data_IF_180413961632
#
_entry.id   IF_180413961632
#
_cell.length_a   1.000
_cell.length_b   1.000
_cell.length_c   1.000
_cell.angle_alpha   90.00
_cell.angle_beta   90.00
_cell.angle_gamma   90.00
#
_symmetry.space_group_name_H-M   'P 1'
#
loop_
_entity.id
_entity.type
_entity.pdbx_description
1 polymer ?
#
# COMPACT_ATOMS: atom_id res chain seq x y z
N UNK A 1 34.19 34.19 29.20
CA UNK A 1 32.90 33.48 29.70
C UNK A 1 33.54 32.03 27.86
N UNK A 2 33.71 30.55 28.48
CA UNK A 2 33.75 30.41 27.22
C UNK A 2 32.47 29.11 27.37
N UNK A 3 32.29 29.28 25.32
CA UNK A 3 31.30 27.90 25.14
C UNK A 3 31.71 26.80 24.91
N UNK A 4 31.21 26.03 25.80
CA UNK A 4 31.36 24.48 25.73
C UNK A 4 30.56 24.45 24.63
N UNK A 5 30.94 23.65 23.55
CA UNK A 5 30.41 23.02 22.88
C UNK A 5 29.67 21.61 22.55
N UNK A 6 28.94 21.39 22.95
CA UNK A 6 27.56 20.08 23.43
C UNK A 6 28.04 19.30 22.22
N UNK A 7 28.47 18.34 22.02
CA UNK A 7 28.70 17.00 21.21
C UNK A 7 27.55 16.24 20.99
N UNK A 8 26.89 16.80 19.88
CA UNK A 8 25.66 16.14 19.45
C UNK A 8 26.68 14.21 19.66
N UNK A 9 25.42 13.86 20.17
CA UNK A 9 25.73 12.76 20.68
C UNK A 9 24.49 11.59 19.04
N UNK A 10 25.60 11.16 18.36
CA UNK A 10 24.66 10.43 17.18
C UNK A 10 24.11 9.35 17.65
N UNK A 11 22.79 9.44 17.13
CA UNK A 11 21.59 8.76 17.20
C UNK A 11 22.45 7.36 16.58
N UNK A 12 22.49 6.24 17.30
CA UNK A 12 22.57 4.72 16.35
C UNK A 12 21.62 4.70 15.27
N UNK A 13 21.83 4.26 14.25
CA UNK A 13 21.27 3.77 12.83
C UNK A 13 20.70 2.72 13.58
N UNK A 14 19.23 2.50 13.24
CA UNK A 14 18.69 0.76 13.33
C UNK A 14 19.63 0.03 12.78
N UNK A 15 19.95 -1.09 14.30
CA UNK A 15 20.80 -2.30 12.95
C UNK A 15 19.60 -3.01 12.30
N UNK A 16 20.03 -2.92 11.05
CA UNK A 16 19.22 -3.97 10.12
C UNK A 16 18.89 -5.47 10.74
N UNK A 17 17.30 -5.74 10.68
CA UNK A 17 17.31 -6.94 10.80
C UNK A 17 17.85 -8.35 10.53
N UNK A 18 18.94 -9.01 10.96
CA UNK A 18 19.06 -10.59 11.11
C UNK A 18 18.99 -11.26 10.33
N UNK A 19 19.29 -11.09 8.43
CA UNK A 19 19.67 -11.91 7.28
C UNK A 19 19.93 -10.61 6.26
N UNK A 20 21.28 -10.22 5.99
CA UNK A 20 21.41 -9.27 5.66
C UNK A 20 21.91 -10.42 4.12
N UNK A 21 21.84 -11.17 3.97
CA UNK A 21 21.98 -11.45 2.36
C UNK A 21 20.60 -11.62 1.35
N UNK A 22 19.56 -11.13 1.87
CA UNK A 22 17.77 -11.05 1.01
C UNK A 22 17.17 -10.23 1.12
N UNK A 23 17.45 -8.95 1.88
CA UNK A 23 16.68 -8.12 1.81
C UNK A 23 16.85 -7.75 0.66
N UNK A 24 15.05 -7.21 0.09
CA UNK A 24 14.52 -6.50 -1.21
C UNK A 24 14.36 -4.98 -0.85
N UNK A 25 15.53 -4.32 -1.67
CA UNK A 25 15.22 -3.31 -1.71
C UNK A 25 14.58 -2.06 -2.68
N UNK A 26 14.34 -0.81 -2.65
CA UNK A 26 13.54 -0.07 -3.72
C UNK A 26 14.47 -0.65 -5.20
N UNK A 27 15.49 -0.86 -5.21
CA UNK A 27 16.24 -1.12 -7.31
C UNK A 27 15.73 -2.46 -6.96
N UNK A 28 15.55 -2.91 -6.27
CA UNK A 28 15.30 -4.40 -6.72
C UNK A 28 13.72 -4.23 -7.28
N UNK A 29 12.41 -3.73 -6.84
CA UNK A 29 11.45 -3.37 -7.33
C UNK A 29 11.22 -2.49 -8.64
N UNK A 30 11.95 -1.95 -8.77
CA UNK A 30 12.47 -0.52 -9.56
C UNK A 30 12.67 -1.81 -10.98
N UNK A 31 13.05 -2.52 -10.89
CA UNK A 31 14.31 -3.34 -11.91
C UNK A 31 12.94 -4.72 -12.25
N UNK A 32 11.88 -4.93 -11.43
CA UNK A 32 11.12 -5.98 -12.09
C UNK A 32 10.02 -5.74 -13.15
N UNK A 33 10.32 -6.11 -14.12
CA UNK A 33 9.25 -6.09 -15.92
C UNK A 33 8.03 -6.81 -15.67
N UNK A 34 8.05 -7.84 -14.82
CA UNK A 34 6.81 -8.39 -14.41
C UNK A 34 5.87 -8.17 -12.99
N UNK A 35 4.53 -8.40 -13.01
CA UNK A 35 4.14 -8.79 -11.71
C UNK A 35 4.93 -9.92 -10.84
N UNK A 36 4.81 -10.49 -9.52
CA UNK A 36 5.08 -11.04 -9.10
C UNK A 36 4.22 -12.13 -8.39
N UNK A 37 4.92 -12.99 -8.81
CA UNK A 37 3.86 -14.80 -8.42
C UNK A 37 3.47 -14.72 -7.06
N UNK A 38 4.31 -14.16 -6.19
CA UNK A 38 4.22 -14.45 -4.64
C UNK A 38 4.54 -13.21 -4.04
N UNK A 39 4.49 -13.25 -2.51
CA UNK A 39 4.89 -12.62 -1.71
C UNK A 39 6.14 -11.77 -1.72
N UNK A 40 7.04 -11.13 -1.39
CA UNK A 40 8.06 -10.93 -1.08
C UNK A 40 9.12 -10.46 0.22
N UNK A 41 7.88 -10.38 1.06
CA UNK A 41 8.14 -10.81 2.16
C UNK A 41 7.31 -11.21 2.79
N UNK A 42 7.14 -11.58 4.79
CA UNK A 42 6.14 -12.49 5.46
C UNK A 42 5.94 -11.24 5.68
N UNK A 43 4.40 -11.56 7.05
CA UNK A 43 3.43 -10.72 7.36
C UNK A 43 4.52 -10.19 8.29
N UNK A 44 5.58 -11.09 9.08
CA UNK A 44 6.28 -10.35 10.10
C UNK A 44 7.15 -9.34 9.72
N UNK A 45 7.42 -9.39 8.93
CA UNK A 45 8.39 -7.93 8.29
C UNK A 45 8.09 -6.78 8.90
N UNK A 46 6.55 -6.63 9.18
CA UNK A 46 6.07 -5.72 9.54
C UNK A 46 6.63 -5.11 11.13
N UNK A 47 7.87 -5.43 11.27
CA UNK A 47 8.08 -4.93 13.07
C UNK A 47 7.36 -3.40 13.43
N UNK A 48 6.71 -2.68 13.01
CA UNK A 48 6.73 -1.81 12.74
C UNK A 48 5.30 -1.02 13.00
N UNK A 49 4.46 -2.42 12.97
CA UNK A 49 2.97 -2.58 13.33
C UNK A 49 2.12 -1.14 12.84
N UNK A 50 2.77 -0.93 11.51
CA UNK A 50 2.03 -0.34 10.43
C UNK A 50 0.56 -1.29 10.03
N UNK A 51 -0.33 -0.28 10.13
CA UNK A 51 -2.09 -0.75 9.62
C UNK A 51 -2.84 0.57 9.42
N UNK A 52 -3.06 -0.44 7.75
CA UNK A 52 -4.02 0.58 6.88
C UNK A 52 -5.45 0.73 7.28
N UNK A 53 -6.07 1.46 8.12
CA UNK A 53 -7.32 1.54 8.59
C UNK A 53 -8.43 2.01 7.43
N UNK A 54 -7.82 3.21 6.74
CA UNK A 54 -9.04 3.76 5.50
C UNK A 54 -7.93 3.80 4.20
N UNK A 55 -8.78 3.49 3.20
CA UNK A 55 -8.28 4.05 1.92
C UNK A 55 -9.50 4.54 1.41
N UNK A 56 -9.41 5.75 0.69
CA UNK A 56 -10.52 6.12 -0.30
C UNK A 56 -9.57 6.84 -1.29
N UNK A 57 -10.56 6.81 -3.01
CA UNK A 57 -10.07 7.17 -4.03
C UNK A 57 -11.06 8.27 -4.50
N UNK A 58 -10.29 9.71 -4.58
CA UNK A 58 -11.45 11.00 -5.29
C UNK A 58 -10.91 10.97 -6.78
N UNK A 59 -11.90 11.42 -7.68
CA UNK A 59 -11.33 12.03 -8.56
C UNK A 59 -11.02 13.80 -8.54
N UNK A 60 -10.05 13.96 -8.42
CA UNK A 60 -9.25 15.33 -8.67
C UNK A 60 -9.99 16.41 -9.78
N UNK A 61 -10.17 15.93 -10.53
CA UNK A 61 -10.96 17.22 -11.48
C UNK A 61 -12.57 17.28 -11.07
N UNK A 62 -13.63 16.11 -11.09
CA UNK A 62 -14.90 16.65 -10.39
C UNK A 62 -15.47 16.32 -8.61
N UNK A 63 -14.30 15.84 -7.85
CA UNK A 63 -14.33 15.64 -6.53
C UNK A 63 -15.19 14.64 -6.13
N UNK A 64 -15.52 13.51 -7.58
CA UNK A 64 -16.63 12.51 -7.03
C UNK A 64 -15.62 10.85 -6.31
N UNK A 65 -16.41 10.62 -5.04
CA UNK A 65 -15.17 9.61 -4.86
C UNK A 65 -15.58 8.31 -5.67
N UNK A 66 -14.39 7.10 -5.77
CA UNK A 66 -14.62 6.47 -6.67
C UNK A 66 -14.62 5.22 -6.14
N UNK A 67 -13.74 5.15 -4.76
CA UNK A 67 -13.89 4.02 -3.86
C UNK A 67 -13.66 4.35 -2.72
N UNK A 68 -13.97 3.89 -1.23
CA UNK A 68 -13.57 4.15 -0.20
C UNK A 68 -14.05 2.94 0.84
N UNK A 69 -12.55 2.39 2.03
CA UNK A 69 -12.93 1.41 2.26
C UNK A 69 -12.35 1.74 3.65
N UNK A 70 -12.93 1.51 4.93
CA UNK A 70 -12.69 1.11 6.22
C UNK A 70 -12.57 0.27 6.78
N UNK A 71 -11.41 0.01 7.40
CA UNK A 71 -11.32 -1.10 9.09
C UNK A 71 -12.55 -0.51 9.80
N UNK A 72 -13.19 -1.48 10.12
CA UNK A 72 -14.53 -1.46 11.24
C UNK A 72 -13.42 -1.09 12.39
N UNK A 73 -13.54 0.04 12.84
CA UNK A 73 -13.03 0.39 14.81
C UNK A 73 -13.13 -0.68 15.65
N UNK A 74 -12.56 -1.08 16.12
CA UNK A 74 -12.78 -2.17 17.32
C UNK A 74 -13.24 -0.87 17.94
N UNK A 75 -14.68 -0.85 18.17
CA UNK A 75 -15.65 -0.13 19.21
C UNK A 75 -15.03 -0.51 20.59
N UNK A 76 -15.20 0.33 21.13
CA UNK A 76 -15.00 0.32 23.23
C UNK A 76 -15.47 -1.01 23.59
N UNK A 77 -15.04 -2.02 23.48
CA UNK A 77 -15.44 -3.04 24.07
C UNK A 77 -15.91 -3.01 25.32
N UNK A 78 -17.04 -1.96 26.35
CA UNK A 78 -17.67 -2.63 27.10
C UNK A 78 -17.40 -4.17 27.49
N UNK A 79 -16.55 -4.40 28.62
CA UNK A 79 -16.29 -5.73 29.08
C UNK A 79 -16.95 -6.86 29.51
N UNK A 80 -18.14 -6.38 28.71
CA UNK A 80 -19.08 -7.24 28.84
C UNK A 80 -20.32 -8.08 27.93
N UNK A 81 -19.66 -9.00 27.11
CA UNK A 81 -20.36 -9.98 26.03
C UNK A 81 -19.32 -10.50 25.31
N UNK A 82 -18.72 -11.71 26.54
CA UNK A 82 -17.93 -12.88 25.78
C UNK A 82 -18.96 -13.88 25.11
N UNK A 83 -19.28 -13.54 24.08
CA UNK A 83 -19.89 -14.76 23.20
C UNK A 83 -18.37 -15.18 22.18
N UNK A 84 -18.09 -16.87 23.00
CA UNK A 84 -17.27 -17.35 22.17
C UNK A 84 -17.73 -18.59 21.05
N UNK A 85 -18.54 -17.78 19.91
CA UNK A 85 -18.21 -18.55 18.80
C UNK A 85 -18.52 -17.76 17.45
N UNK A 86 -16.83 -18.22 17.20
CA UNK A 86 -16.10 -17.96 16.08
C UNK A 86 -14.85 -18.90 16.00
N UNK A 87 -15.05 -20.16 15.57
CA UNK A 87 -14.06 -20.78 15.31
C UNK A 87 -12.40 -20.60 15.05
N UNK A 88 -11.66 -21.59 15.71
CA UNK A 88 -10.21 -21.44 15.14
C UNK A 88 -10.27 -21.62 13.44
N UNK A 89 -10.59 -20.56 12.86
CA UNK A 89 -10.48 -20.84 11.24
C UNK A 89 -9.15 -19.89 11.57
N UNK A 90 -7.52 -20.70 11.23
CA UNK A 90 -6.31 -20.01 11.05
C UNK A 90 -6.84 -19.11 9.99
N UNK A 91 -7.10 -17.48 10.98
CA UNK A 91 -6.91 -16.45 10.08
C UNK A 91 -5.53 -16.36 9.32
N UNK A 92 -6.14 -16.48 7.74
CA UNK A 92 -4.48 -16.30 6.91
C UNK A 92 -3.98 -14.99 7.06
N UNK A 93 -2.64 -15.70 7.17
CA UNK A 93 -1.84 -14.09 7.44
C UNK A 93 -1.65 -13.53 6.41
N UNK A 94 -1.90 -13.59 5.23
CA UNK A 94 -2.11 -12.77 4.46
C UNK A 94 -3.51 -12.25 4.07
N UNK A 95 -4.79 -12.82 4.71
CA UNK A 95 -5.89 -11.91 5.01
C UNK A 95 -5.57 -10.61 5.22
N UNK A 96 -6.26 -9.59 3.72
CA UNK A 96 -6.04 -7.68 4.00
C UNK A 96 -4.88 -7.72 3.09
N UNK A 97 -4.24 -8.38 2.51
CA UNK A 97 -3.06 -8.09 1.61
C UNK A 97 -3.31 -8.26 -0.08
N UNK A 98 -4.37 -8.38 -0.22
CA UNK A 98 -4.92 -8.68 -1.60
C UNK A 98 -6.17 -7.67 -1.66
N UNK A 99 -6.52 -6.97 -2.56
CA UNK A 99 -7.97 -6.31 -2.98
C UNK A 99 -8.24 -6.17 -4.34
N UNK A 100 -9.31 -6.47 -4.76
CA UNK A 100 -9.85 -6.76 -5.53
C UNK A 100 -10.58 -5.61 -6.04
N UNK A 101 -10.43 -4.90 -7.14
CA UNK A 101 -11.16 -3.35 -7.11
C UNK A 101 -12.01 -3.54 -8.51
N UNK A 102 -13.28 -3.35 -8.40
CA UNK A 102 -14.68 -3.38 -9.84
C UNK A 102 -14.25 -1.79 -9.91
N UNK A 103 -13.93 -1.40 -11.08
CA UNK A 103 -14.33 -0.10 -11.64
C UNK A 103 -14.85 0.00 -12.77
N UNK A 104 -15.27 1.12 -13.31
CA UNK A 104 -16.27 1.98 -14.36
C UNK A 104 -15.38 1.62 -15.53
N UNK A 105 -15.64 1.55 -16.86
CA UNK A 105 -14.74 2.06 -17.97
C UNK A 105 -14.10 3.67 -17.91
N UNK A 106 -14.84 4.06 -17.27
CA UNK A 106 -14.70 5.89 -17.25
C UNK A 106 -13.42 6.04 -15.88
N UNK A 107 -13.38 5.24 -14.87
CA UNK A 107 -12.08 5.32 -14.73
C UNK A 107 -10.77 5.41 -15.46
N UNK A 108 -10.50 4.97 -16.67
CA UNK A 108 -9.58 4.53 -17.02
C UNK A 108 -9.28 6.08 -18.38
N UNK A 109 -10.25 6.65 -18.04
CA UNK A 109 -10.34 8.15 -18.81
C UNK A 109 -9.72 9.45 -17.69
N UNK A 110 -9.39 8.90 -16.32
CA UNK A 110 -9.22 9.76 -15.39
C UNK A 110 -7.81 10.61 -15.66
N UNK A 111 -7.69 11.51 -15.56
CA UNK A 111 -6.11 11.92 -15.71
C UNK A 111 -5.40 12.19 -14.07
N UNK A 112 -6.33 12.41 -12.79
CA UNK A 112 -5.31 12.61 -11.91
C UNK A 112 -6.55 12.28 -10.80
N UNK A 113 -6.27 11.31 -9.94
CA UNK A 113 -7.10 10.72 -8.95
C UNK A 113 -6.18 10.92 -7.68
N UNK A 114 -7.22 11.39 -6.73
CA UNK A 114 -5.97 11.76 -5.15
C UNK A 114 -6.50 10.58 -4.21
N UNK A 115 -5.70 9.57 -3.66
CA UNK A 115 -6.19 8.16 -3.05
C UNK A 115 -5.30 8.78 -1.53
N UNK A 116 -6.56 9.11 -0.54
CA UNK A 116 -6.35 9.56 0.88
C UNK A 116 -6.12 7.72 1.41
N UNK A 117 -4.95 7.50 2.51
CA UNK A 117 -4.89 6.73 3.15
C UNK A 117 -4.75 7.32 4.67
N UNK A 118 -5.70 6.45 5.55
CA UNK A 118 -4.75 6.94 7.25
C UNK A 118 -4.63 5.09 7.59
N UNK A 119 -3.25 5.34 8.18
CA UNK A 119 -3.15 4.54 8.84
C UNK A 119 -2.40 5.00 10.33
N UNK A 120 -2.33 3.32 11.17
CA UNK A 120 -1.59 3.56 12.64
C UNK A 120 -0.04 2.79 12.29
N UNK A 121 0.84 3.33 13.29
CA UNK A 121 1.82 3.15 13.58
C UNK A 121 2.47 2.64 14.85
N UNK A 122 2.87 1.58 14.94
CA UNK A 122 2.99 1.39 16.29
C UNK A 122 4.23 2.12 17.25
N UNK A 123 5.34 1.28 18.30
CA UNK A 123 5.99 2.00 19.06
C UNK A 123 7.18 2.16 18.70
N UNK A 124 7.70 1.76 17.36
CA UNK A 124 8.56 1.69 16.72
C UNK A 124 9.02 3.23 15.75
N UNK A 125 9.60 4.39 15.63
CA UNK A 125 9.41 5.35 14.83
C UNK A 125 9.86 4.66 13.48
N UNK A 126 9.26 5.11 12.52
CA UNK A 126 9.71 5.13 10.93
C UNK A 126 9.61 5.86 10.51
N UNK A 127 11.02 5.75 9.94
CA UNK A 127 11.99 7.09 9.27
C UNK A 127 11.61 6.60 7.33
N UNK A 128 11.80 7.82 6.50
CA UNK A 128 12.23 6.94 5.57
C UNK A 128 10.67 6.61 4.57
N UNK A 129 10.01 6.18 5.20
CA UNK A 129 8.46 5.44 4.89
C UNK A 129 8.11 5.92 3.35
N UNK A 130 8.34 5.26 2.52
CA UNK A 130 8.13 4.98 1.02
C UNK A 130 7.28 3.71 0.24
N UNK A 131 6.32 3.91 -0.55
CA UNK A 131 5.94 3.19 -1.28
C UNK A 131 6.01 2.56 -2.24
N UNK A 132 6.46 2.00 -3.46
CA UNK A 132 6.43 1.60 -4.30
C UNK A 132 5.36 1.11 -5.24
N UNK A 133 4.96 1.33 -6.15
CA UNK A 133 3.23 0.64 -6.49
C UNK A 133 3.33 0.67 -8.25
N UNK A 134 3.66 -0.51 -8.62
CA UNK A 134 3.70 -0.66 -10.13
C UNK A 134 2.12 -1.70 -10.64
N UNK A 135 1.91 -0.68 -11.58
CA UNK A 135 0.69 -1.55 -12.44
C UNK A 135 1.13 -1.96 -13.24
N UNK A 136 0.56 -3.37 -13.96
CA UNK A 136 0.67 -4.41 -15.27
C UNK A 136 -0.52 -4.65 -15.97
N UNK A 137 -0.36 -4.84 -17.06
CA UNK A 137 -1.49 -5.25 -18.12
C UNK A 137 -1.12 -6.39 -18.25
N UNK A 138 -1.16 -7.78 -17.87
CA UNK A 138 -0.88 -8.82 -18.11
C UNK A 138 0.92 -8.74 -17.54
N UNK A 139 1.93 -8.97 -18.88
CA UNK A 139 3.37 -9.13 -18.79
C UNK A 139 3.77 -7.20 -19.29
N UNK A 140 2.73 -6.40 -19.44
CA UNK A 140 3.00 -5.00 -20.09
C UNK A 140 3.07 -4.18 -18.53
N UNK A 141 4.15 -3.38 -18.50
CA UNK A 141 4.11 -1.92 -17.28
C UNK A 141 3.39 -1.20 -17.30
N UNK A 142 2.30 -0.62 -16.84
CA UNK A 142 1.30 0.28 -17.37
C UNK A 142 2.26 2.12 -16.78
N UNK A 143 2.62 1.69 -15.32
CA UNK A 143 3.04 2.69 -14.60
C UNK A 143 3.38 2.59 -13.58
N UNK A 144 4.53 3.06 -13.13
CA UNK A 144 4.75 3.01 -11.57
C UNK A 144 4.82 4.56 -10.80
N UNK A 145 4.36 3.88 -9.70
CA UNK A 145 4.08 5.20 -8.50
C UNK A 145 4.93 5.38 -7.75
N UNK A 146 5.78 6.46 -7.16
CA UNK A 146 6.36 6.01 -6.15
C UNK A 146 6.68 6.95 -5.56
N UNK A 147 5.94 6.94 -4.33
CA UNK A 147 5.65 7.96 -2.94
C UNK A 147 6.18 7.23 -1.77
N UNK A 148 6.84 9.00 -1.13
CA UNK A 148 7.40 9.12 0.04
C UNK A 148 6.08 9.43 1.10
N UNK A 149 6.44 8.98 2.27
CA UNK A 149 5.35 9.64 3.52
C UNK A 149 6.50 9.98 3.95
N UNK A 150 7.46 9.99 4.21
CA UNK A 150 8.68 10.43 4.91
C UNK A 150 8.89 9.87 6.31
N UNK A 151 8.20 11.01 7.62
CA UNK A 151 8.38 10.39 8.97
C UNK A 151 7.23 10.05 9.70
N UNK A 152 7.00 9.24 10.30
CA UNK A 152 5.55 8.90 10.85
C UNK A 152 5.94 8.84 12.31
N UNK A 153 5.37 9.35 13.12
CA UNK A 153 5.30 9.26 14.66
C UNK A 153 5.17 8.49 15.36
N UNK A 154 6.14 7.49 16.28
CA UNK A 154 5.52 6.21 17.35
C UNK A 154 3.60 6.45 17.69
N UNK A 155 3.25 5.64 17.97
CA UNK A 155 2.21 5.67 18.93
C UNK A 155 0.90 6.09 17.97
N UNK A 156 1.05 6.71 16.96
CA UNK A 156 -0.05 7.64 15.81
C UNK A 156 -0.79 7.42 14.80
N UNK A 157 -1.90 8.18 14.53
CA UNK A 157 -2.56 7.88 13.41
C UNK A 157 -2.22 8.90 12.34
N UNK A 158 -1.85 8.20 11.18
CA UNK A 158 -1.35 9.34 10.30
C UNK A 158 -2.00 9.38 8.91
N UNK A 159 -2.43 10.33 8.12
CA UNK A 159 -2.80 10.44 7.02
C UNK A 159 -2.45 11.40 5.65
N UNK A 160 -1.89 10.43 4.94
CA UNK A 160 -1.39 10.89 4.00
C UNK A 160 -2.56 11.01 2.55
N UNK A 161 -2.40 11.68 1.58
CA UNK A 161 -2.81 11.63 0.39
C UNK A 161 -1.56 11.76 -0.84
N UNK A 162 -1.68 10.83 -2.04
CA UNK A 162 -1.02 10.33 -2.84
C UNK A 162 -1.68 11.03 -4.12
N UNK A 163 -0.78 11.84 -5.03
CA UNK A 163 -1.46 12.18 -6.11
C UNK A 163 -1.48 11.20 -7.58
N UNK A 164 -2.28 10.47 -8.06
CA UNK A 164 -1.70 9.65 -9.03
C UNK A 164 -2.23 9.97 -10.47
N UNK A 165 -1.34 10.64 -11.00
CA UNK A 165 -1.25 10.93 -12.36
C UNK A 165 -1.18 9.72 -13.44
N UNK A 166 -2.49 9.74 -13.95
CA UNK A 166 -2.69 8.52 -15.25
C UNK A 166 -1.84 8.34 -16.64
N UNK A 167 -1.32 7.44 -16.76
CA UNK A 167 -0.66 7.80 -18.02
C UNK A 167 -1.68 7.85 -19.11
N UNK A 168 -1.26 8.29 -20.12
CA UNK A 168 -2.73 8.22 -21.62
C UNK A 168 -2.38 6.78 -22.35
N UNK A 169 -3.53 6.08 -22.12
CA UNK A 169 -3.38 4.80 -22.62
C UNK A 169 -4.01 4.90 -24.13
N UNK A 170 -3.56 4.27 -25.19
CA UNK A 170 -4.02 3.73 -26.44
C UNK A 170 -5.28 3.78 -25.84
N UNK A 171 -6.08 3.80 -26.91
CA UNK A 171 -7.34 3.11 -27.02
C UNK A 171 -8.01 1.74 -27.23
N UNK A 172 -7.06 0.87 -28.08
CA UNK A 172 -6.98 -0.62 -28.18
C UNK A 172 -6.81 -0.96 -26.78
N UNK A 173 -5.70 -0.52 -25.88
CA UNK A 173 -5.10 -0.99 -24.93
C UNK A 173 -6.33 -0.66 -23.87
N UNK A 174 -7.40 0.45 -23.48
CA UNK A 174 -8.28 0.31 -23.01
C UNK A 174 -8.96 -0.53 -22.72
N UNK A 175 -9.38 -0.65 -24.34
CA UNK A 175 -10.54 -1.69 -24.85
C UNK A 175 -10.43 -3.20 -24.30
N UNK A 176 -9.22 -3.82 -24.35
CA UNK A 176 -8.94 -4.95 -24.46
C UNK A 176 -8.32 -5.13 -22.36
N UNK A 177 -8.08 -4.05 -22.01
CA UNK A 177 -8.56 -3.77 -20.17
C UNK A 177 -9.96 -3.70 -19.80
N UNK A 178 -10.88 -3.28 -20.33
CA UNK A 178 -12.37 -3.29 -20.20
C UNK A 178 -13.02 -4.45 -20.12
N UNK A 179 -12.11 -5.54 -21.50
CA UNK A 179 -12.75 -6.55 -21.63
C UNK A 179 -11.87 -7.82 -21.07
N UNK A 180 -10.86 -7.79 -20.39
CA UNK A 180 -10.12 -8.58 -19.62
C UNK A 180 -10.08 -8.27 -18.58
N UNK A 181 -11.01 -8.72 -17.39
CA UNK A 181 -11.35 -8.52 -15.95
C UNK A 181 -9.98 -9.08 -14.99
N UNK A 182 -9.42 -8.29 -14.14
CA UNK A 182 -8.36 -9.17 -13.36
C UNK A 182 -7.22 -9.39 -14.23
N UNK A 183 -6.95 -9.49 -15.23
CA UNK A 183 -5.68 -9.04 -15.88
C UNK A 183 -4.99 -7.89 -15.71
N UNK A 184 -5.45 -6.78 -15.77
CA UNK A 184 -4.87 -5.25 -14.55
C UNK A 184 -4.56 -5.74 -13.49
N UNK A 185 -3.11 -5.84 -13.02
CA UNK A 185 -2.86 -6.02 -11.21
C UNK A 185 -1.38 -5.62 -11.13
N UNK A 186 -1.90 -5.34 -9.70
CA UNK A 186 -0.55 -4.08 -9.58
C UNK A 186 0.31 -4.99 -7.62
N UNK A 187 1.39 -4.56 -8.06
CA UNK A 187 2.20 -4.64 -6.48
C UNK A 187 2.54 -3.29 -6.18
N UNK A 188 2.18 -3.14 -4.84
CA UNK A 188 2.62 -2.40 -3.75
C UNK A 188 3.48 -2.78 -2.60
N UNK A 189 5.42 -2.06 -3.26
CA UNK A 189 6.00 -2.56 -1.88
C UNK A 189 5.89 -1.32 -0.91
N UNK A 190 6.00 -1.21 0.25
CA UNK A 190 6.40 -0.54 1.16
C UNK A 190 7.48 -0.73 2.03
N UNK A 191 8.41 0.59 2.13
CA UNK A 191 9.94 0.28 2.69
C UNK A 191 9.85 1.02 3.91
N UNK A 192 10.81 0.78 4.66
CA UNK A 192 11.55 1.51 6.11
C UNK A 192 12.80 1.67 5.61
N UNK A 193 13.18 2.79 5.61
CA UNK A 193 14.79 2.31 5.42
C UNK A 193 15.63 1.92 4.44
N UNK A 194 14.86 1.76 3.31
CA UNK A 194 15.08 0.82 2.19
C UNK A 194 14.83 -0.49 2.50
N UNK A 195 13.96 -1.15 3.38
CA UNK A 195 13.92 -2.10 3.71
C UNK A 195 12.31 -2.57 3.59
N UNK A 196 12.34 -3.91 2.59
CA UNK A 196 10.66 -3.95 2.63
C UNK A 196 10.05 -4.52 3.99
N UNK A 197 8.94 -3.96 4.26
CA UNK A 197 8.49 -4.45 5.46
C UNK A 197 6.87 -4.80 5.06
N UNK A 198 6.30 -4.42 4.08
CA UNK A 198 5.33 -5.40 3.58
C UNK A 198 4.76 -5.30 2.09
N UNK A 199 4.11 -6.34 1.46
CA UNK A 199 4.06 -6.09 0.21
C UNK A 199 2.39 -6.36 -0.15
N UNK A 200 1.86 -5.78 -0.67
CA UNK A 200 0.50 -5.97 -0.85
C UNK A 200 0.06 -5.91 -2.60
N UNK A 201 -1.21 -6.61 -2.79
CA UNK A 201 -1.45 -7.19 -4.38
C UNK A 201 -3.24 -6.61 -4.60
N UNK A 202 -2.95 -6.71 -5.78
CA UNK A 202 -4.07 -6.21 -6.48
C UNK A 202 -4.51 -6.57 -7.61
N UNK A 203 -5.94 -7.03 -7.46
CA UNK A 203 -6.52 -6.71 -9.54
C UNK A 203 -7.47 -6.06 -9.61
N UNK A 204 -7.96 -5.62 -10.58
CA UNK A 204 -8.49 -4.49 -11.37
C UNK A 204 -9.55 -5.02 -12.76
N UNK A 205 -10.70 -4.77 -12.51
CA UNK A 205 -11.80 -5.13 -13.22
C UNK A 205 -12.48 -3.55 -13.59
N UNK A 206 -12.40 -3.54 -15.21
CA UNK A 206 -12.94 -2.20 -15.71
C UNK A 206 -14.30 -2.33 -16.06
N UNK A 207 -15.06 -3.24 -16.13
CA UNK A 207 -16.27 -3.82 -17.03
C UNK A 207 -17.64 -2.77 -16.30
N UNK A 208 -17.10 -2.36 -15.13
CA UNK A 208 -18.47 -1.80 -13.90
C UNK A 208 -19.35 -2.94 -13.25
N UNK A 209 -18.54 -4.11 -13.42
CA UNK A 209 -19.14 -5.29 -12.72
C UNK A 209 -20.46 -6.17 -13.35
N UNK A 210 -20.09 -5.86 -14.87
CA UNK A 210 -20.68 -6.65 -15.74
C UNK A 210 -20.36 -7.83 -15.88
N UNK A 211 -21.09 -8.51 -15.82
CA UNK A 211 -20.35 -10.62 -16.04
C UNK A 211 -21.09 -10.50 -17.46
N UNK A 212 -19.62 -10.70 -18.08
CA UNK A 212 -19.93 -11.05 -19.93
C UNK A 212 -19.89 -12.48 -19.46
#
# INVERSE_FOLDING_TARGET
>A
MSVVREKRETIPRPLPPPDSSKAITPEDVLRLTKITETYLCDPDANIYDIDFTRFKIRDLESGAVLFEIAKPLPENVDENDKNPESGDEAIDPNSGRFVRYQFTPQFLKLKTVGATVEFTVGGRPVNRFRMIERHFFRDKLLKTFDFEFGFCIPYSRNTCEHIYEFPVLPPDLVNEMIASPFETRSDSFYFVDDFLIMHNKADYAYNGGMST
#
